data_IF_290046224835
#
_entry.id   IF_290046224835
#
_cell.length_a   1.000
_cell.length_b   1.000
_cell.length_c   1.000
_cell.angle_alpha   90.00
_cell.angle_beta   90.00
_cell.angle_gamma   90.00
#
_symmetry.space_group_name_H-M   'P 1'
#
loop_
_entity.id
_entity.type
_entity.pdbx_description
1 polymer ?
#
# COMPACT_ATOMS: atom_id res chain seq x y z
N UNK A 1 -37.82 -26.52 -29.51
CA UNK A 1 -36.08 -26.30 -28.80
C UNK A 1 -36.17 -25.11 -28.36
N UNK A 2 -36.83 -25.00 -27.44
CA UNK A 2 -36.62 -23.94 -26.23
C UNK A 2 -36.03 -24.25 -24.75
N UNK A 3 -36.20 -25.51 -24.24
CA UNK A 3 -35.93 -26.07 -23.14
C UNK A 3 -34.32 -26.62 -22.41
N UNK A 4 -33.88 -26.23 -23.81
CA UNK A 4 -32.35 -26.95 -23.04
C UNK A 4 -31.54 -25.57 -23.00
N UNK A 5 -31.68 -24.28 -23.44
CA UNK A 5 -30.82 -22.91 -22.65
C UNK A 5 -31.48 -22.97 -21.28
N UNK A 6 -32.64 -22.92 -20.93
CA UNK A 6 -33.26 -22.46 -19.44
C UNK A 6 -32.26 -23.31 -18.64
N UNK A 7 -31.82 -24.93 -18.75
CA UNK A 7 -30.97 -25.87 -17.90
C UNK A 7 -29.60 -24.99 -17.68
N UNK A 8 -29.04 -24.93 -18.76
CA UNK A 8 -27.43 -24.18 -18.65
C UNK A 8 -27.43 -22.86 -17.99
N UNK A 9 -28.83 -21.79 -17.96
CA UNK A 9 -28.49 -21.09 -17.19
C UNK A 9 -28.53 -21.41 -15.89
N UNK A 10 -29.19 -21.74 -15.48
CA UNK A 10 -29.62 -22.75 -13.82
C UNK A 10 -28.35 -23.30 -13.33
N UNK A 11 -27.37 -24.05 -14.08
CA UNK A 11 -26.45 -24.96 -14.16
C UNK A 11 -25.16 -23.54 -13.47
N UNK A 12 -25.56 -22.57 -14.86
CA UNK A 12 -24.34 -21.76 -14.60
C UNK A 12 -24.34 -20.56 -12.65
N UNK A 13 -25.96 -20.57 -12.41
CA UNK A 13 -26.27 -19.71 -11.82
C UNK A 13 -25.77 -20.94 -10.59
N UNK A 14 -26.16 -21.89 -10.07
CA UNK A 14 -25.60 -22.91 -8.85
C UNK A 14 -23.91 -23.12 -9.33
N UNK A 15 -23.12 -22.96 -10.03
CA UNK A 15 -22.02 -23.08 -10.17
C UNK A 15 -21.22 -21.44 -9.59
N UNK A 16 -21.85 -20.51 -10.17
CA UNK A 16 -21.62 -19.31 -9.30
C UNK A 16 -21.99 -19.05 -7.86
N UNK A 17 -22.87 -19.66 -7.49
CA UNK A 17 -23.20 -19.56 -5.93
C UNK A 17 -22.52 -20.51 -5.45
N UNK A 18 -21.92 -21.74 -6.00
CA UNK A 18 -20.98 -22.69 -5.44
C UNK A 18 -19.61 -21.66 -5.30
N UNK A 19 -19.10 -21.42 -5.99
CA UNK A 19 -18.03 -20.36 -5.37
C UNK A 19 -17.95 -19.53 -4.58
N UNK A 20 -19.19 -19.24 -3.66
CA UNK A 20 -18.88 -18.37 -2.94
C UNK A 20 -18.83 -18.97 -1.11
N UNK A 21 -18.80 -20.33 -1.30
CA UNK A 21 -18.76 -20.93 -0.28
C UNK A 21 -17.13 -21.64 0.24
N UNK A 22 -16.04 -21.32 -0.38
CA UNK A 22 -14.92 -21.37 -0.15
C UNK A 22 -13.90 -20.05 0.27
N UNK A 23 -14.39 -19.18 1.49
CA UNK A 23 -13.73 -18.28 1.68
C UNK A 23 -12.98 -18.94 2.84
N UNK A 24 -11.57 -19.22 2.91
CA UNK A 24 -10.55 -19.33 3.11
C UNK A 24 -10.70 -18.94 4.56
N UNK A 25 -10.65 -19.40 5.96
CA UNK A 25 -10.92 -19.33 7.23
C UNK A 25 -9.95 -18.37 7.62
N UNK A 26 -9.63 -17.36 7.35
CA UNK A 26 -8.26 -16.85 7.49
C UNK A 26 -9.14 -15.66 8.64
N UNK A 27 -9.16 -15.44 9.55
CA UNK A 27 -9.42 -14.64 10.42
C UNK A 27 -9.33 -13.19 9.25
N UNK A 28 -10.16 -12.54 9.25
CA UNK A 28 -10.65 -10.93 8.38
C UNK A 28 -9.88 -9.79 9.04
N UNK A 29 -8.04 -10.25 9.64
CA UNK A 29 -7.61 -9.07 10.35
C UNK A 29 -7.02 -8.42 8.94
N UNK A 30 -7.51 -6.96 9.44
CA UNK A 30 -7.39 -5.65 8.29
C UNK A 30 -6.08 -5.56 8.74
N UNK A 31 -4.99 -6.04 9.67
CA UNK A 31 -3.30 -5.45 9.91
C UNK A 31 -3.33 -7.24 10.15
N UNK A 32 -1.65 -7.09 9.98
CA UNK A 32 -0.70 -7.96 10.25
C UNK A 32 0.26 -6.94 10.91
N UNK A 33 1.20 -7.93 11.73
CA UNK A 33 2.77 -7.72 11.76
C UNK A 33 3.86 -8.43 11.17
N UNK A 34 4.54 -7.86 10.40
CA UNK A 34 5.69 -8.39 9.90
C UNK A 34 7.35 -8.64 10.82
N UNK A 35 7.67 -9.43 10.78
CA UNK A 35 8.77 -9.70 11.67
C UNK A 35 9.90 -10.07 10.97
N UNK A 36 10.86 -9.87 10.11
CA UNK A 36 11.86 -10.63 9.45
C UNK A 36 13.19 -10.60 9.70
N UNK A 37 13.29 -9.36 10.70
CA UNK A 37 14.61 -9.90 11.46
C UNK A 37 14.47 -9.39 13.12
N UNK A 38 15.13 -9.35 13.92
CA UNK A 38 15.16 -9.84 15.25
C UNK A 38 14.91 -8.00 16.14
N UNK A 39 14.92 -7.19 15.50
CA UNK A 39 14.33 -6.10 15.54
C UNK A 39 13.67 -4.80 14.75
N UNK A 40 12.91 -5.67 13.67
CA UNK A 40 12.24 -4.44 13.22
C UNK A 40 11.05 -5.15 12.60
N UNK A 41 10.20 -5.45 13.34
CA UNK A 41 8.67 -5.46 13.71
C UNK A 41 8.11 -4.60 12.68
N UNK A 42 7.22 -4.50 11.60
CA UNK A 42 6.40 -3.63 10.53
C UNK A 42 4.91 -4.32 10.99
N UNK A 43 4.26 -3.03 10.99
CA UNK A 43 2.72 -3.14 10.92
C UNK A 43 2.42 -3.09 9.65
N UNK A 44 1.71 -3.89 8.73
CA UNK A 44 1.02 -3.89 7.60
C UNK A 44 -0.30 -3.93 7.45
N UNK A 45 -1.12 -3.42 6.64
CA UNK A 45 -2.38 -2.90 6.47
C UNK A 45 -2.44 -2.78 4.39
N UNK A 46 -3.84 -2.86 3.90
CA UNK A 46 -4.73 -2.86 3.13
C UNK A 46 -5.52 -1.66 2.87
N UNK A 47 -4.89 -0.72 2.19
CA UNK A 47 -6.31 0.25 1.95
C UNK A 47 -6.87 0.81 0.92
N UNK A 48 -7.60 0.86 -0.34
CA UNK A 48 -7.85 1.06 -1.76
C UNK A 48 -7.22 0.00 -1.92
N UNK A 49 -6.89 -1.07 -1.72
CA UNK A 49 -6.75 -2.05 -2.41
C UNK A 49 -4.77 -2.37 -2.63
N UNK A 50 -4.33 -1.19 -1.58
CA UNK A 50 -2.86 -0.63 -1.66
C UNK A 50 -2.43 -1.26 -0.38
N UNK A 51 -0.92 -1.84 -0.24
CA UNK A 51 -0.74 -2.30 0.76
C UNK A 51 0.31 -1.12 1.74
N UNK A 52 0.30 -1.13 2.57
CA UNK A 52 1.21 -0.12 3.60
C UNK A 52 1.60 -0.52 4.72
N UNK A 53 2.89 -0.30 4.85
CA UNK A 53 3.47 -0.32 6.15
C UNK A 53 3.68 1.06 6.89
N UNK A 54 3.60 0.83 8.29
CA UNK A 54 4.43 1.47 9.49
C UNK A 54 5.81 1.90 9.41
N UNK A 55 6.34 2.66 9.16
CA UNK A 55 7.63 3.19 9.56
C UNK A 55 8.32 2.86 10.67
N UNK A 56 8.97 2.17 11.03
CA UNK A 56 9.98 2.17 12.65
C UNK A 56 10.97 3.66 12.95
N UNK A 57 10.70 4.65 11.73
CA UNK A 57 11.94 5.00 12.02
C UNK A 57 13.66 5.31 11.47
N UNK A 58 14.00 3.77 11.69
CA UNK A 58 15.29 3.45 11.78
C UNK A 58 15.74 4.09 10.68
N UNK A 59 15.08 4.13 9.20
CA UNK A 59 15.74 4.41 7.86
C UNK A 59 15.56 5.57 7.63
N UNK A 60 13.99 6.12 8.05
CA UNK A 60 13.79 7.17 7.85
C UNK A 60 13.90 8.32 8.43
N UNK A 61 14.30 8.31 9.94
CA UNK A 61 13.78 9.85 10.51
C UNK A 61 12.50 10.01 11.24
N UNK A 62 11.59 9.39 10.71
CA UNK A 62 10.18 9.47 10.65
C UNK A 62 9.28 7.98 10.92
N UNK A 63 9.99 7.73 12.45
CA UNK A 63 8.62 6.84 13.37
C UNK A 63 7.22 6.44 12.83
N UNK A 64 6.18 5.96 12.56
CA UNK A 64 4.89 6.12 12.68
C UNK A 64 4.16 6.54 11.11
N UNK A 65 5.00 6.53 10.42
CA UNK A 65 4.60 7.45 8.81
C UNK A 65 4.38 6.11 8.13
N UNK A 66 3.29 6.05 7.69
CA UNK A 66 2.87 5.06 6.84
C UNK A 66 2.89 5.03 5.10
N UNK A 67 3.22 4.47 4.54
CA UNK A 67 4.36 4.21 3.23
C UNK A 67 3.40 3.22 2.74
N UNK A 68 3.19 3.16 1.86
CA UNK A 68 2.79 3.00 0.36
C UNK A 68 4.63 1.46 0.14
N UNK A 69 3.86 0.81 -0.30
CA UNK A 69 4.65 -0.58 -1.04
C UNK A 69 4.27 -1.43 -2.19
N UNK A 70 5.23 -1.95 -2.59
CA UNK A 70 4.53 -3.05 -3.81
C UNK A 70 4.52 -4.96 -3.38
N UNK A 71 4.87 -4.62 -2.09
CA UNK A 71 4.81 -6.08 -1.16
C UNK A 71 5.94 -6.49 -0.71
N UNK A 72 6.45 -8.04 -0.12
CA UNK A 72 8.02 -8.13 0.34
C UNK A 72 8.80 -8.99 -0.36
N UNK A 73 10.12 -8.96 -0.75
CA UNK A 73 10.82 -9.75 -1.63
C UNK A 73 10.76 -11.02 -1.17
N UNK A 74 10.32 -12.24 -2.05
CA UNK A 74 10.54 -13.49 -1.30
C UNK A 74 11.88 -14.25 -2.08
N UNK A 75 12.64 -13.64 -2.90
CA UNK A 75 13.98 -14.12 -3.10
C UNK A 75 15.32 -12.96 -2.85
N UNK A 76 16.33 -13.53 -2.79
CA UNK A 76 17.29 -12.66 -2.59
C UNK A 76 17.61 -11.69 -3.97
N UNK A 77 17.78 -11.04 -4.33
CA UNK A 77 18.27 -9.86 -5.40
C UNK A 77 19.60 -9.41 -5.27
N UNK A 78 20.16 -9.10 -6.71
CA UNK A 78 21.88 -8.60 -6.73
C UNK A 78 21.99 -7.01 -5.37
N UNK A 79 20.90 -6.50 -5.38
CA UNK A 79 21.16 -5.20 -4.75
C UNK A 79 20.56 -5.06 -2.67
N UNK A 80 19.50 -6.27 -2.99
CA UNK A 80 18.30 -6.33 -1.30
C UNK A 80 18.16 -8.12 -1.28
N UNK A 81 18.55 -7.93 0.35
CA UNK A 81 18.24 -9.40 0.21
C UNK A 81 16.60 -9.67 0.52
N UNK A 82 16.54 -11.28 0.83
CA UNK A 82 15.17 -11.37 1.04
C UNK A 82 14.41 -11.15 1.94
N UNK A 83 13.30 -10.55 2.02
CA UNK A 83 12.23 -9.97 3.54
C UNK A 83 12.81 -8.86 3.31
N UNK A 84 13.51 -8.08 2.04
CA UNK A 84 12.54 -6.44 2.12
C UNK A 84 11.51 -5.94 1.50
N UNK A 85 11.42 -4.72 1.69
CA UNK A 85 9.62 -4.15 1.58
C UNK A 85 9.94 -3.41 0.11
N UNK A 86 9.37 -4.04 -1.04
CA UNK A 86 9.70 -3.35 -2.31
C UNK A 86 9.16 -2.11 -1.93
N UNK A 87 10.12 -1.07 -1.99
CA UNK A 87 9.33 0.51 -1.99
C UNK A 87 9.24 1.55 -3.06
N UNK A 88 8.75 2.13 -3.46
CA UNK A 88 8.18 2.94 -5.06
C UNK A 88 9.36 3.76 -5.59
N UNK A 89 10.68 3.93 -4.41
CA UNK A 89 12.03 4.21 -5.21
C UNK A 89 12.45 3.01 -5.62
N UNK A 90 12.58 2.31 -5.67
CA UNK A 90 12.92 0.95 -6.76
C UNK A 90 12.06 1.10 -7.78
N UNK A 91 10.81 1.59 -7.85
CA UNK A 91 9.75 1.62 -8.85
C UNK A 91 10.81 2.59 -9.69
N UNK A 92 11.36 3.29 -9.38
CA UNK A 92 11.30 4.87 -10.31
C UNK A 92 12.76 4.76 -11.04
N UNK A 93 13.84 3.91 -10.84
CA UNK A 93 14.76 4.02 -11.54
C UNK A 93 14.69 3.31 -13.08
N UNK A 94 13.59 3.05 -13.42
CA UNK A 94 13.50 2.50 -14.96
C UNK A 94 12.99 3.35 -15.43
N UNK A 95 11.70 4.37 -15.07
CA UNK A 95 11.03 5.06 -16.04
C UNK A 95 9.91 6.30 -15.33
N UNK A 96 10.00 6.98 -13.83
CA UNK A 96 9.26 7.65 -13.66
C UNK A 96 9.77 8.73 -12.92
N UNK A 97 9.69 10.75 -13.81
CA UNK A 97 9.82 11.65 -12.98
C UNK A 97 9.02 12.16 -12.13
N UNK A 98 9.79 12.77 -11.23
CA UNK A 98 8.92 13.24 -9.88
C UNK A 98 7.60 13.94 -10.41
N UNK A 99 7.61 14.89 -11.59
CA UNK A 99 6.75 15.84 -11.80
C UNK A 99 5.30 14.42 -12.69
N UNK A 100 5.48 13.95 -12.67
CA UNK A 100 4.69 12.21 -13.18
C UNK A 100 3.81 11.93 -12.04
N UNK A 101 4.41 11.72 -10.72
CA UNK A 101 3.66 11.07 -10.13
C UNK A 101 2.92 12.21 -8.94
N UNK A 102 2.94 13.58 -8.50
CA UNK A 102 2.84 14.47 -8.07
C UNK A 102 2.23 15.79 -9.56
N UNK A 103 2.25 15.86 -10.26
CA UNK A 103 2.48 17.20 -10.87
C UNK A 103 3.24 17.80 -10.68
N UNK A 104 3.05 18.75 -11.68
CA UNK A 104 4.53 20.15 -11.60
C UNK A 104 3.41 20.97 -9.95
N UNK A 105 2.95 21.38 -9.63
CA UNK A 105 2.60 22.09 -9.01
C UNK A 105 3.15 21.26 -7.24
N UNK A 106 2.45 20.45 -6.94
CA UNK A 106 2.92 19.83 -5.92
C UNK A 106 4.55 19.78 -5.66
N UNK A 107 5.57 18.87 -6.56
CA UNK A 107 6.81 18.95 -6.99
C UNK A 107 7.32 20.45 -6.73
N UNK A 108 6.62 21.62 -7.39
CA UNK A 108 7.60 22.84 -7.35
C UNK A 108 6.94 23.35 -5.40
N UNK A 109 5.75 23.02 -4.90
CA UNK A 109 5.36 23.56 -3.38
C UNK A 109 6.85 22.90 -2.46
N UNK A 110 6.81 21.23 -2.73
CA UNK A 110 7.70 20.55 -2.14
C UNK A 110 9.40 21.34 -2.00
N UNK A 111 9.83 21.47 -3.18
CA UNK A 111 10.74 22.52 -3.11
C UNK A 111 10.98 23.92 -2.55
N UNK A 112 9.82 24.52 -3.25
CA UNK A 112 10.09 25.49 -2.62
C UNK A 112 9.61 26.06 -0.95
N UNK A 113 9.00 25.38 -0.20
CA UNK A 113 8.96 24.97 0.97
C UNK A 113 10.55 23.75 1.86
N UNK A 114 11.00 23.51 1.35
CA UNK A 114 12.24 23.07 0.98
C UNK A 114 12.26 21.01 1.74
N UNK A 115 10.90 20.96 1.50
CA UNK A 115 10.01 19.59 2.38
C UNK A 115 10.92 18.52 2.01
N UNK A 116 11.83 18.38 0.59
CA UNK A 116 12.59 17.33 -0.12
C UNK A 116 13.41 16.97 1.13
N UNK A 117 14.03 18.01 1.52
CA UNK A 117 15.41 18.09 2.42
C UNK A 117 15.01 17.07 3.46
N UNK A 118 13.65 17.08 4.00
CA UNK A 118 13.33 16.02 5.38
C UNK A 118 12.66 14.66 4.91
N UNK A 119 12.04 14.66 3.45
CA UNK A 119 11.76 13.07 3.16
C UNK A 119 12.06 13.02 1.90
N UNK A 120 12.44 11.77 1.62
CA UNK A 120 12.16 11.61 0.06
C UNK A 120 11.18 11.17 -0.47
N UNK A 121 9.91 12.28 -0.85
CA UNK A 121 8.81 12.35 -1.36
C UNK A 121 8.42 11.19 -2.41
N UNK A 122 8.90 10.69 -2.96
CA UNK A 122 8.51 9.53 -3.79
C UNK A 122 8.33 8.32 -3.36
N UNK A 123 9.08 8.03 -1.84
CA UNK A 123 8.80 7.00 -1.04
C UNK A 123 6.84 7.10 -0.93
N UNK A 124 5.81 8.23 -1.41
CA UNK A 124 5.04 7.77 -0.51
C UNK A 124 3.85 7.08 -2.31
N UNK A 125 4.76 7.10 -3.31
CA UNK A 125 4.12 6.85 -4.61
C UNK A 125 3.37 8.13 -5.33
N UNK A 126 2.04 8.46 -5.44
CA UNK A 126 1.41 9.12 -6.16
C UNK A 126 1.05 10.23 -5.45
N UNK A 127 0.05 11.29 -5.72
CA UNK A 127 -0.95 11.87 -4.74
C UNK A 127 -1.32 11.44 -4.20
N UNK A 128 -2.68 10.35 -4.49
CA UNK A 128 -3.52 9.47 -3.49
C UNK A 128 -2.94 9.05 -2.20
N UNK A 129 -1.75 8.25 -2.82
CA UNK A 129 -1.03 7.31 -1.58
C UNK A 129 -0.36 9.04 -0.86
N UNK A 130 0.38 9.60 -0.97
CA UNK A 130 0.49 11.01 -0.37
C UNK A 130 -0.89 11.69 0.75
N UNK A 131 -2.10 11.67 -0.05
CA UNK A 131 -3.06 12.24 0.73
C UNK A 131 -3.00 11.17 1.80
N UNK A 132 -3.71 9.56 1.74
CA UNK A 132 -4.04 8.75 2.42
C UNK A 132 -2.54 8.31 3.86
N UNK A 133 -1.86 8.77 3.48
CA UNK A 133 -0.58 8.72 4.67
C UNK A 133 -0.94 10.30 5.08
N UNK A 134 -1.06 10.72 4.23
CA UNK A 134 -1.60 11.98 5.45
C UNK A 134 -2.88 11.94 6.24
N UNK A 135 -4.01 11.46 6.08
CA UNK A 135 -5.19 11.19 6.91
C UNK A 135 -4.55 10.13 7.69
N UNK A 136 -3.68 9.58 7.65
CA UNK A 136 -3.87 8.05 8.59
C UNK A 136 -2.71 9.07 9.83
N UNK A 137 -1.74 10.24 9.45
CA UNK A 137 -0.53 11.08 10.39
C UNK A 137 0.28 10.40 10.43
N UNK A 138 1.16 10.64 12.14
CA UNK A 138 1.81 9.63 12.62
C UNK A 138 3.56 10.25 11.71
N UNK A 139 4.63 10.41 12.38
CA UNK A 139 6.10 10.77 12.01
C UNK A 139 6.20 11.63 11.31
N UNK A 140 6.41 11.96 9.73
CA UNK A 140 6.43 12.63 9.32
C UNK A 140 5.68 14.08 9.31
N UNK A 141 3.82 13.59 8.86
CA UNK A 141 3.12 14.74 9.29
C UNK A 141 2.70 15.52 10.54
N UNK A 142 3.45 14.70 11.81
CA UNK A 142 3.37 15.55 12.88
C UNK A 142 4.50 16.61 13.33
N UNK A 143 5.74 16.61 11.87
CA UNK A 143 6.56 17.47 11.98
C UNK A 143 5.84 19.31 11.42
N UNK A 144 6.29 20.36 11.97
CA UNK A 144 6.28 21.26 11.20
C UNK A 144 5.81 21.55 9.59
N UNK A 145 6.96 20.69 9.34
CA UNK A 145 6.76 20.84 6.99
C UNK A 145 5.92 19.79 6.85
N UNK A 146 5.49 18.85 7.27
CA UNK A 146 4.11 17.58 7.38
C UNK A 146 2.85 17.95 7.62
N UNK A 147 2.52 19.16 8.57
CA UNK A 147 1.72 19.77 8.65
C UNK A 147 1.52 20.87 7.94
N UNK A 148 2.57 21.56 7.53
CA UNK A 148 2.54 22.10 6.27
C UNK A 148 2.03 21.74 4.85
N UNK A 149 2.56 21.06 4.41
CA UNK A 149 2.12 20.02 3.21
C UNK A 149 0.95 19.21 3.49
N UNK A 150 0.39 18.54 4.30
CA UNK A 150 -0.55 18.17 5.04
C UNK A 150 -1.88 19.21 4.58
N UNK A 151 -1.63 20.62 4.93
CA UNK A 151 -2.73 21.27 4.61
C UNK A 151 -2.87 21.62 3.04
N UNK A 152 -1.55 21.88 2.64
CA UNK A 152 -1.49 22.40 1.35
C UNK A 152 -1.97 20.83 0.79
N UNK A 153 -2.26 20.06 0.76
CA UNK A 153 -2.65 18.64 0.18
C UNK A 153 -4.15 18.25 0.60
N UNK A 154 -5.00 18.74 1.83
CA UNK A 154 -6.12 18.78 2.16
C UNK A 154 -6.87 19.73 1.08
N UNK A 155 -5.93 21.05 1.05
CA UNK A 155 -6.80 22.09 0.36
C UNK A 155 -7.04 21.76 -1.47
N UNK A 156 -5.97 20.88 -1.63
CA UNK A 156 -6.14 21.07 -3.22
C UNK A 156 -6.83 19.98 -3.58
N UNK A 157 -6.21 18.67 -2.60
CA UNK A 157 -6.70 17.27 -2.93
C UNK A 157 -7.90 16.78 -1.89
N UNK A 158 -8.76 16.76 -1.79
CA UNK A 158 -9.66 16.44 -0.87
C UNK A 158 -9.92 15.38 -0.66
N UNK A 159 -10.70 14.58 -1.98
CA UNK A 159 -10.98 13.48 -2.24
C UNK A 159 -10.09 12.49 -1.79
N UNK A 160 -9.12 12.30 -1.75
CA UNK A 160 -8.02 11.49 -1.75
C UNK A 160 -7.80 11.28 0.03
N UNK A 161 -8.26 11.96 0.87
CA UNK A 161 -8.43 11.77 2.05
C UNK A 161 -9.39 10.99 2.99
N UNK A 162 -8.55 9.81 3.53
CA UNK A 162 -9.72 8.66 4.04
C UNK A 162 -11.04 9.42 5.21
N UNK A 163 -11.92 9.03 5.01
CA UNK A 163 -12.75 9.32 6.29
C UNK A 163 -12.24 9.31 7.21
N UNK A 164 -13.30 9.53 8.56
CA UNK A 164 -12.56 9.67 10.08
C UNK A 164 -12.66 8.30 10.35
N UNK A 165 -14.20 7.70 9.72
CA UNK A 165 -14.68 6.31 10.63
C UNK A 165 -13.10 5.47 10.26
N UNK A 166 -12.75 5.91 8.47
CA UNK A 166 -11.71 5.05 8.19
C UNK A 166 -10.07 4.80 9.19
N UNK A 167 -9.72 6.55 9.45
CA UNK A 167 -8.72 6.15 10.55
C UNK A 167 -9.37 6.06 11.54
N UNK A 168 -10.23 5.94 12.21
CA UNK A 168 -10.00 5.25 13.53
C UNK A 168 -10.14 3.90 13.42
N UNK A 169 -10.67 3.07 12.55
CA UNK A 169 -10.55 1.87 12.33
C UNK A 169 -9.24 1.42 12.00
N UNK A 170 -8.20 1.90 11.39
CA UNK A 170 -7.24 1.46 11.04
C UNK A 170 -6.31 1.59 12.34
N UNK A 171 -6.55 2.82 13.38
CA UNK A 171 -5.96 3.72 14.52
C UNK A 171 -6.17 2.47 15.89
N UNK A 172 -7.15 1.91 15.79
CA UNK A 172 -8.17 0.97 16.59
C UNK A 172 -7.07 -0.23 16.44
N UNK A 173 -7.07 -0.56 15.29
CA UNK A 173 -5.97 -2.32 14.42
C UNK A 173 -4.58 -2.54 14.56
N UNK A 174 -4.04 -0.73 14.80
CA UNK A 174 -2.60 -0.62 15.29
C UNK A 174 -2.46 -0.70 16.85
N UNK A 175 -3.68 -0.47 17.37
CA UNK A 175 -3.07 -0.53 18.84
C UNK A 175 -3.57 -2.00 19.56
N UNK A 176 -4.02 -2.65 18.54
CA UNK A 176 -3.96 -4.44 19.01
C UNK A 176 -2.96 -5.15 19.02
N UNK A 177 -2.56 -5.54 20.34
CA UNK A 177 -1.45 -6.32 20.28
C UNK A 177 -1.61 -7.76 19.95
N UNK A 178 -2.85 -8.03 19.70
CA UNK A 178 -3.10 -9.75 19.23
C UNK A 178 -2.99 -9.90 17.70
N UNK A 179 -2.37 -9.16 16.97
CA UNK A 179 -2.19 -9.06 15.54
C UNK A 179 -1.29 -10.65 15.08
N UNK A 180 -1.94 -11.12 14.30
CA UNK A 180 -1.05 -12.05 13.42
C UNK A 180 0.22 -11.79 13.38
N UNK A 181 1.45 -12.27 13.48
CA UNK A 181 2.77 -12.30 13.23
C UNK A 181 3.28 -12.98 11.84
N UNK A 182 4.14 -12.15 11.09
CA UNK A 182 4.77 -13.10 9.45
C UNK A 182 6.10 -12.90 9.92
N UNK A 183 6.78 -14.25 9.75
CA UNK A 183 8.18 -13.85 9.40
C UNK A 183 8.66 -14.44 8.38
N UNK A 184 7.91 -15.41 7.26
CA UNK A 184 8.10 -15.63 5.97
C UNK A 184 7.65 -14.68 4.99
N UNK A 185 8.40 -14.07 4.35
CA UNK A 185 7.80 -12.62 3.04
C UNK A 185 6.85 -13.71 2.16
N UNK A 186 6.84 -14.84 1.91
CA UNK A 186 5.66 -15.45 1.54
C UNK A 186 4.43 -15.28 2.04
N UNK A 187 4.49 -15.77 3.06
CA UNK A 187 3.16 -15.25 4.56
C UNK A 187 2.59 -13.80 4.03
N UNK A 188 3.26 -12.99 3.91
CA UNK A 188 3.22 -11.27 4.03
C UNK A 188 2.51 -11.43 2.58
N UNK A 189 3.09 -11.73 1.59
CA UNK A 189 2.74 -11.52 0.33
C UNK A 189 1.41 -12.37 -0.29
N UNK A 190 1.01 -13.71 0.58
CA UNK A 190 -0.32 -14.64 0.30
C UNK A 190 -1.10 -13.91 1.28
N UNK A 191 -0.82 -13.08 2.42
CA UNK A 191 -1.89 -12.32 2.82
C UNK A 191 -1.82 -11.14 2.16
N UNK A 192 -1.54 -10.27 1.55
CA UNK A 192 -1.56 -9.68 0.93
C UNK A 192 -2.60 -9.86 -0.26
N UNK A 193 -2.68 -10.65 -1.52
CA UNK A 193 -3.28 -11.43 -2.33
C UNK A 193 -4.17 -11.74 -1.63
N UNK A 194 -4.66 -12.46 -0.72
CA UNK A 194 -6.70 -12.04 0.35
C UNK A 194 -7.03 -11.32 0.28
N UNK A 195 -6.42 -10.19 0.72
CA UNK A 195 -6.37 -8.96 0.60
C UNK A 195 -7.21 -7.96 -0.14
N UNK A 196 -6.96 -8.54 -1.69
CA UNK A 196 -7.13 -8.23 -2.92
C UNK A 196 -6.42 -6.83 -3.53
N UNK A 197 -5.07 -6.97 -2.77
CA UNK A 197 -3.45 -6.23 -3.61
C UNK A 197 -3.87 -6.56 -4.66
N UNK A 198 -4.21 -5.73 -5.71
CA UNK A 198 -4.04 -5.87 -7.15
C UNK A 198 -2.15 -6.07 -8.02
N UNK A 199 -1.89 -5.64 -7.14
CA UNK A 199 0.02 -5.57 -7.58
C UNK A 199 0.90 -5.84 -6.53
N UNK A 200 0.33 -7.20 -6.06
CA UNK A 200 1.22 -8.11 -5.98
C UNK A 200 2.56 -8.77 -6.91
N UNK A 201 3.44 -8.14 -6.87
CA UNK A 201 4.65 -8.91 -7.71
C UNK A 201 5.35 -7.74 -9.03
N UNK A 202 3.96 -6.26 -9.00
CA UNK A 202 4.38 -5.78 -10.48
C UNK A 202 6.18 -5.46 -10.61
N UNK A 203 6.98 -6.26 -9.58
CA UNK A 203 8.37 -6.09 -9.94
C UNK A 203 8.92 -7.95 -9.98
N UNK A 204 8.61 -8.61 -10.46
CA UNK A 204 9.79 -9.31 -11.20
C UNK A 204 9.13 -9.81 -13.21
N UNK A 205 8.58 -8.70 -13.68
CA UNK A 205 8.44 -8.88 -14.61
C UNK A 205 8.36 -7.55 -15.61
N UNK A 206 9.37 -7.15 -16.12
CA UNK A 206 9.07 -5.83 -16.66
C UNK A 206 7.98 -6.13 -18.30
N UNK A 207 7.82 -6.90 -18.43
CA UNK A 207 6.31 -7.12 -19.47
C UNK A 207 4.89 -6.37 -18.60
N UNK A 208 4.87 -6.06 -17.44
CA UNK A 208 3.61 -5.94 -16.77
C UNK A 208 3.48 -4.91 -16.90
N UNK A 209 3.90 -3.64 -17.95
CA UNK A 209 3.70 -2.29 -17.71
C UNK A 209 2.39 -2.70 -18.75
N UNK A 210 1.21 -2.18 -18.46
CA UNK A 210 -0.09 -2.17 -18.83
C UNK A 210 0.08 -0.78 -20.21
N UNK A 211 0.62 -1.25 -21.36
CA UNK A 211 0.48 -0.08 -22.86
C UNK A 211 -0.97 0.26 -22.65
N UNK A 212 -1.92 1.54 -22.63
CA UNK A 212 -3.38 1.40 -23.56
C UNK A 212 -2.77 1.64 -24.86
N UNK A 213 -3.21 0.68 -25.25
CA UNK A 213 -3.50 0.36 -27.13
C UNK A 213 -3.76 1.89 -27.42
N UNK A 214 -2.94 2.15 -28.51
CA UNK A 214 -3.90 3.20 -28.98
C UNK A 214 -4.92 2.42 -30.71
#
# INVERSE_FOLDING_TARGET
>A
MINLLWGLCYLFLAAMKSIESNKSTFPNHAMIVFNYHRNSCRRITVINNYPWYQSTGRNSGYEGTWFFFGGVLEKKSAHHSRGWLIKPKSLAEERYTKTRFFGSHVSHYVRKHSIHQFITFSRFGDIEKACISASLGGGFWLSGKGKRLKSYLKKNYPQYFLSPEIIKNIRQSAMNTNLPIYSDPKQVNLWLREQGVATLGVLHNESLLFRPNR
#
